data_IF_402802192505
#
_entry.id   IF_402802192505
#
_cell.length_a   1.000
_cell.length_b   1.000
_cell.length_c   1.000
_cell.angle_alpha   90.00
_cell.angle_beta   90.00
_cell.angle_gamma   90.00
#
_symmetry.space_group_name_H-M   'P 1'
#
loop_
_entity.id
_entity.type
_entity.pdbx_description
1 polymer ?
#
# COMPACT_ATOMS: atom_id res chain seq x y z
N UNK A 1 10.29 -4.66 -12.70
CA UNK A 1 9.45 -3.41 -11.98
C UNK A 1 10.13 -3.24 -11.07
N UNK A 2 10.86 -2.67 -10.03
CA UNK A 2 11.61 -2.54 -8.44
C UNK A 2 10.58 -2.56 -7.79
N UNK A 3 10.93 -3.52 -6.73
CA UNK A 3 9.93 -3.33 -5.53
C UNK A 3 10.43 -2.56 -4.70
N UNK A 4 9.57 -1.91 -4.36
CA UNK A 4 10.44 -0.59 -3.26
C UNK A 4 10.19 -1.16 -1.83
N UNK A 5 11.07 -0.85 -1.13
CA UNK A 5 11.27 -1.67 0.77
C UNK A 5 9.90 -1.39 1.31
N UNK A 6 9.44 -0.33 1.45
CA UNK A 6 8.61 0.12 2.19
C UNK A 6 6.80 -0.69 1.66
N UNK A 7 7.28 -1.30 0.08
CA UNK A 7 6.00 -1.98 -0.10
C UNK A 7 4.96 -3.33 0.68
N UNK A 8 6.36 -4.00 1.33
CA UNK A 8 5.97 -5.37 2.22
C UNK A 8 5.06 -4.56 3.77
N UNK A 9 5.63 -3.47 4.16
CA UNK A 9 5.03 -2.81 5.51
C UNK A 9 3.66 -2.37 5.23
N UNK A 10 3.63 -1.91 4.14
CA UNK A 10 1.96 -1.31 3.36
C UNK A 10 1.16 -2.65 3.55
N UNK A 11 1.61 -3.50 2.81
CA UNK A 11 0.73 -4.85 2.50
C UNK A 11 0.54 -5.51 4.15
N UNK A 12 1.77 -5.66 4.92
CA UNK A 12 1.22 -6.09 5.92
C UNK A 12 0.19 -5.22 7.23
N UNK A 13 0.18 -4.01 6.70
CA UNK A 13 -0.40 -3.06 7.47
C UNK A 13 -2.21 -3.14 7.40
N UNK A 14 -2.08 -3.55 5.68
CA UNK A 14 -3.72 -3.21 4.81
C UNK A 14 -3.84 -5.06 5.65
N UNK A 15 -3.35 -6.05 5.64
CA UNK A 15 -4.17 -7.38 6.33
C UNK A 15 -4.16 -7.33 7.56
N UNK A 16 -3.57 -6.95 8.07
CA UNK A 16 -3.38 -7.16 9.83
C UNK A 16 -4.08 -5.85 10.14
N UNK A 17 -4.63 -4.53 9.99
CA UNK A 17 -5.50 -3.46 10.45
C UNK A 17 -7.24 -3.63 9.55
N UNK A 18 -6.80 -4.61 8.69
CA UNK A 18 -8.29 -4.85 8.06
C UNK A 18 -9.22 -3.28 7.80
N UNK A 19 -8.25 -2.19 7.81
CA UNK A 19 -8.90 -0.88 7.40
C UNK A 19 -9.27 -0.02 8.39
N UNK A 20 -9.07 -0.85 9.56
CA UNK A 20 -9.65 -0.07 10.70
C UNK A 20 -8.84 0.94 11.07
N UNK A 21 -7.60 1.08 10.58
CA UNK A 21 -6.77 2.06 11.19
C UNK A 21 -5.91 2.95 10.09
N UNK A 22 -5.29 4.39 10.62
CA UNK A 22 -4.68 5.06 9.48
C UNK A 22 -2.96 5.03 9.42
N UNK A 23 -2.61 5.08 8.24
CA UNK A 23 -1.24 4.65 7.98
C UNK A 23 -0.83 6.20 7.82
N UNK A 24 0.35 6.43 8.88
CA UNK A 24 1.13 7.74 8.66
C UNK A 24 2.32 7.45 7.94
N UNK A 25 2.75 8.01 6.42
CA UNK A 25 3.90 7.49 5.73
C UNK A 25 4.75 8.95 5.58
N UNK A 26 5.96 9.08 6.61
CA UNK A 26 6.96 10.15 6.34
C UNK A 26 7.81 10.37 5.44
N UNK A 27 8.90 11.73 5.62
CA UNK A 27 10.11 10.92 4.80
C UNK A 27 10.35 12.45 4.14
N UNK A 28 11.24 12.63 3.64
CA UNK A 28 12.12 13.80 2.37
C UNK A 28 10.93 14.18 1.71
N UNK A 29 10.85 15.64 1.09
CA UNK A 29 10.00 15.92 -0.22
C UNK A 29 10.54 15.34 -1.26
N UNK A 30 9.54 15.28 -2.18
CA UNK A 30 9.79 14.76 -3.46
C UNK A 30 10.21 13.36 -3.90
N UNK A 31 10.51 12.40 -2.57
CA UNK A 31 10.61 10.95 -2.91
C UNK A 31 9.64 9.71 -3.11
N UNK A 32 8.78 10.75 -3.85
CA UNK A 32 7.27 9.69 -4.79
C UNK A 32 6.66 9.26 -3.88
N UNK A 33 6.30 9.28 -2.16
CA UNK A 33 5.71 8.76 -1.63
C UNK A 33 4.02 8.15 -2.04
N UNK A 34 3.67 9.58 -2.35
CA UNK A 34 2.07 9.40 -2.92
C UNK A 34 2.12 8.36 -4.15
N UNK A 35 2.76 8.38 -5.22
CA UNK A 35 3.02 7.31 -5.86
C UNK A 35 3.11 5.77 -6.01
N UNK A 36 3.49 5.56 -4.81
CA UNK A 36 3.79 4.35 -4.30
C UNK A 36 2.31 3.95 -3.68
N UNK A 37 1.64 4.96 -2.63
CA UNK A 37 0.47 5.13 -2.39
C UNK A 37 -0.73 4.35 -2.96
N UNK A 38 -0.49 5.30 -4.46
CA UNK A 38 -1.43 5.19 -5.38
C UNK A 38 -1.38 4.37 -6.08
N UNK A 39 -0.21 3.72 -6.57
CA UNK A 39 -0.07 2.25 -7.18
C UNK A 39 -0.16 1.24 -6.59
N UNK A 40 -0.49 0.94 -5.16
CA UNK A 40 -0.37 0.11 -4.42
C UNK A 40 -1.94 -0.05 -4.07
N UNK A 41 -3.25 1.17 -4.21
CA UNK A 41 -4.89 1.23 -4.39
C UNK A 41 -4.81 0.60 -5.59
N UNK A 42 -4.25 0.37 -6.95
CA UNK A 42 -4.62 0.62 -8.03
C UNK A 42 -4.60 -1.41 -8.36
N UNK A 43 -4.35 -1.73 -7.84
CA UNK A 43 -3.84 -3.30 -7.09
C UNK A 43 -5.32 -3.82 -6.91
N UNK A 44 -6.59 -4.39 -7.41
CA UNK A 44 -7.60 -4.40 -6.95
C UNK A 44 -7.01 -5.77 -5.98
N UNK A 45 -7.68 -5.83 -4.70
CA UNK A 45 -7.71 -7.20 -4.35
C UNK A 45 -8.24 -8.20 -4.95
N UNK A 46 -7.49 -8.95 -5.65
CA UNK A 46 -8.07 -10.26 -6.57
C UNK A 46 -8.65 -11.14 -5.12
N UNK A 47 -9.45 -11.10 -4.52
CA UNK A 47 -10.54 -11.80 -3.69
C UNK A 47 -12.03 -11.37 -3.44
N UNK A 48 -12.71 -12.08 -4.37
CA UNK A 48 -13.84 -11.85 -4.90
C UNK A 48 -14.07 -11.34 -6.56
N UNK A 49 -13.19 -13.02 -6.86
CA UNK A 49 -13.80 -12.63 -8.50
C UNK A 49 -14.21 -14.14 -8.96
N UNK A 50 -15.07 -13.95 -7.86
CA UNK A 50 -15.82 -15.81 -8.05
C UNK A 50 -16.95 -16.05 -7.11
N UNK A 51 -18.67 -14.64 -7.70
CA UNK A 51 -19.29 -14.70 -7.37
C UNK A 51 -20.18 -15.11 -8.87
#
# INVERSE_FOLDING_TARGET
MFKRKIYDSLLDWKKTSGGKTALLVEGPRRVGKSTVIEKYNYKPNSKNLHK
#
